data_IF_089304428940
#
_entry.id   IF_089304428940
#
_cell.length_a   1.000
_cell.length_b   1.000
_cell.length_c   1.000
_cell.angle_alpha   90.00
_cell.angle_beta   90.00
_cell.angle_gamma   90.00
#
_symmetry.space_group_name_H-M   'P 1'
#
loop_
_entity.id
_entity.type
_entity.pdbx_description
1 polymer ?
#
# COMPACT_ATOMS: atom_id res chain seq x y z
N UNK A 1 -22.34 -31.77 7.28
CA UNK A 1 -21.80 -30.78 6.27
C UNK A 1 -19.81 -30.20 7.14
N UNK A 2 -18.90 -30.99 6.29
CA UNK A 2 -17.24 -30.96 6.96
C UNK A 2 -16.66 -28.85 6.67
N UNK A 3 -16.60 -28.89 7.56
CA UNK A 3 -16.26 -27.38 7.62
C UNK A 3 -14.99 -27.48 7.13
N UNK A 4 -14.52 -26.88 5.46
CA UNK A 4 -13.23 -27.13 4.75
C UNK A 4 -12.33 -26.29 5.41
N UNK A 5 -11.70 -26.67 6.12
CA UNK A 5 -10.23 -25.85 7.23
C UNK A 5 -9.81 -25.21 6.54
N UNK A 6 -9.72 -23.27 6.68
CA UNK A 6 -9.26 -22.50 5.94
C UNK A 6 -7.76 -22.77 5.81
N UNK A 7 -7.44 -22.52 5.03
CA UNK A 7 -5.92 -22.60 4.42
C UNK A 7 -5.06 -21.41 4.84
N UNK A 8 -4.31 -21.40 5.96
CA UNK A 8 -4.02 -20.42 6.76
C UNK A 8 -2.40 -20.65 6.01
N UNK A 9 -1.75 -19.64 5.75
CA UNK A 9 -0.06 -19.36 4.99
C UNK A 9 0.53 -18.65 6.19
N UNK A 10 1.57 -19.14 6.67
CA UNK A 10 2.75 -18.20 7.25
C UNK A 10 3.18 -16.87 6.37
N UNK A 11 3.90 -16.07 7.07
CA UNK A 11 4.83 -15.26 6.43
C UNK A 11 5.11 -15.95 5.57
N UNK A 12 6.22 -16.50 5.65
CA UNK A 12 7.83 -16.92 5.49
C UNK A 12 7.16 -18.18 4.02
N UNK A 13 6.03 -19.01 4.25
CA UNK A 13 5.25 -19.88 3.09
C UNK A 13 4.84 -19.01 2.15
N UNK A 14 4.10 -17.97 2.34
CA UNK A 14 3.82 -16.65 1.29
C UNK A 14 4.91 -16.20 0.20
N UNK A 15 6.06 -15.67 1.27
CA UNK A 15 7.44 -15.08 0.55
C UNK A 15 8.06 -16.30 -0.26
N UNK A 16 8.06 -17.41 0.36
CA UNK A 16 8.31 -18.77 -0.69
C UNK A 16 7.68 -18.93 -1.99
N UNK A 17 6.17 -19.14 -2.15
CA UNK A 17 5.70 -18.90 -2.94
C UNK A 17 5.68 -17.81 -4.09
N UNK A 18 5.57 -16.72 -3.37
CA UNK A 18 5.52 -15.67 -4.48
C UNK A 18 7.09 -16.06 -5.10
N UNK A 19 7.89 -15.77 -4.47
CA UNK A 19 9.50 -16.35 -5.18
C UNK A 19 9.35 -17.48 -5.93
N UNK A 20 8.60 -18.56 -5.92
CA UNK A 20 8.80 -19.97 -6.86
C UNK A 20 7.79 -19.29 -8.13
N UNK A 21 6.78 -18.39 -8.14
CA UNK A 21 6.21 -18.11 -8.74
C UNK A 21 6.64 -17.45 -10.11
N UNK A 22 7.58 -16.22 -9.21
CA UNK A 22 8.22 -15.24 -9.87
C UNK A 22 9.19 -16.10 -10.68
N UNK A 23 9.53 -17.26 -10.65
CA UNK A 23 10.74 -18.12 -11.40
C UNK A 23 10.18 -18.33 -12.25
N UNK A 24 8.87 -18.92 -12.97
CA UNK A 24 8.56 -19.28 -13.57
C UNK A 24 8.04 -18.58 -15.09
N UNK A 25 8.13 -19.13 -16.02
CA UNK A 25 8.21 -18.49 -17.20
C UNK A 25 6.72 -17.11 -16.99
N UNK A 26 5.36 -17.72 -16.99
CA UNK A 26 4.54 -16.75 -16.74
C UNK A 26 4.34 -16.83 -15.28
N UNK A 27 3.53 -15.96 -14.62
CA UNK A 27 3.00 -16.01 -13.44
C UNK A 27 1.91 -16.63 -13.27
N UNK A 28 0.94 -17.00 -14.89
CA UNK A 28 -0.14 -17.60 -14.75
C UNK A 28 0.43 -19.50 -14.31
N UNK A 29 1.34 -19.94 -15.04
CA UNK A 29 1.65 -21.40 -14.91
C UNK A 29 2.10 -21.42 -13.45
N UNK A 30 2.91 -20.25 -12.72
CA UNK A 30 3.32 -20.31 -11.05
C UNK A 30 2.23 -20.49 -10.53
N UNK A 31 1.21 -19.92 -11.09
CA UNK A 31 -0.30 -19.41 -10.01
C UNK A 31 -0.59 -21.23 -10.16
N UNK A 32 -0.94 -21.39 -11.09
CA UNK A 32 -1.56 -23.04 -11.11
C UNK A 32 -0.86 -24.39 -10.61
N UNK A 33 0.36 -24.21 -10.30
CA UNK A 33 1.10 -24.81 -9.61
C UNK A 33 0.79 -24.80 -8.28
N UNK A 34 0.72 -23.61 -7.54
CA UNK A 34 0.43 -23.28 -6.11
C UNK A 34 -0.83 -23.44 -5.68
N UNK A 35 -1.83 -23.58 -7.22
CA UNK A 35 -3.48 -23.23 -6.77
C UNK A 35 -4.11 -21.62 -6.12
N UNK A 36 -3.45 -21.11 -6.56
CA UNK A 36 -3.47 -19.88 -5.69
C UNK A 36 -4.11 -18.81 -6.70
N UNK A 37 -4.88 -18.09 -6.63
CA UNK A 37 -6.20 -16.74 -7.23
C UNK A 37 -5.22 -15.46 -7.94
N UNK A 38 -5.03 -14.99 -8.67
CA UNK A 38 -4.05 -13.98 -9.22
C UNK A 38 -4.45 -12.89 -8.41
N UNK A 39 -5.66 -12.37 -7.82
CA UNK A 39 -5.97 -11.59 -6.70
C UNK A 39 -5.18 -11.66 -5.21
N UNK A 40 -5.43 -13.26 -5.22
CA UNK A 40 -4.41 -13.29 -4.00
C UNK A 40 -2.84 -13.16 -3.98
N UNK A 41 -2.07 -13.68 -5.09
CA UNK A 41 -0.94 -13.17 -5.47
C UNK A 41 -0.82 -11.36 -5.51
N UNK A 42 -1.57 -11.04 -6.31
CA UNK A 42 -1.35 -9.36 -6.27
C UNK A 42 -1.56 -8.55 -5.02
N UNK A 43 -2.30 -9.36 -4.22
CA UNK A 43 -2.26 -8.88 -3.06
C UNK A 43 -1.09 -9.14 -1.85
N UNK A 44 -0.65 -9.97 -1.41
CA UNK A 44 0.56 -10.71 -1.05
C UNK A 44 2.12 -10.06 -2.07
N UNK A 45 2.02 -9.88 -3.64
CA UNK A 45 3.08 -9.09 -3.72
C UNK A 45 3.23 -7.50 -3.58
N UNK A 46 1.60 -7.05 -3.36
CA UNK A 46 1.77 -5.37 -2.81
C UNK A 46 2.04 -5.38 -1.35
N UNK A 47 1.70 -6.25 -0.36
CA UNK A 47 2.20 -6.72 0.99
C UNK A 47 4.05 -6.57 0.93
N UNK A 48 4.49 -7.46 0.13
CA UNK A 48 5.65 -7.57 0.22
C UNK A 48 6.53 -6.69 0.11
N UNK A 49 5.90 -5.29 -0.67
CA UNK A 49 6.54 -4.13 -0.84
C UNK A 49 6.53 -3.66 0.12
N UNK A 50 5.75 -3.84 1.43
CA UNK A 50 6.03 -2.58 2.36
C UNK A 50 7.02 -2.95 3.13
N UNK A 51 7.48 -4.42 2.96
CA UNK A 51 8.61 -4.82 4.13
C UNK A 51 8.17 -6.68 4.56
N UNK A 52 8.78 -7.44 4.24
CA UNK A 52 8.63 -9.13 4.90
C UNK A 52 8.07 -8.75 6.64
N UNK A 53 8.46 -8.04 7.20
CA UNK A 53 8.65 -8.46 8.88
C UNK A 53 7.15 -6.80 8.69
N UNK A 54 6.77 -6.18 8.09
CA UNK A 54 5.37 -5.43 7.99
C UNK A 54 3.87 -5.72 7.68
N UNK A 55 4.42 -7.30 7.02
CA UNK A 55 3.38 -6.86 5.64
C UNK A 55 2.70 -8.26 5.39
N UNK A 56 3.19 -9.27 6.48
CA UNK A 56 2.68 -10.42 5.84
C UNK A 56 1.89 -11.45 7.52
N UNK A 57 1.87 -10.20 8.25
CA UNK A 57 0.79 -10.27 9.42
C UNK A 57 -1.04 -11.08 8.87
N UNK A 58 -1.76 -11.71 9.53
CA UNK A 58 -2.88 -11.95 9.00
C UNK A 58 -3.59 -10.95 9.61
N UNK A 59 -3.27 -9.66 9.63
CA UNK A 59 -3.90 -8.95 9.93
C UNK A 59 -3.93 -7.46 8.92
N UNK A 60 -4.91 -6.83 8.53
CA UNK A 60 -5.40 -5.68 7.85
C UNK A 60 -3.75 -4.84 8.07
N UNK A 61 -3.50 -4.94 6.56
CA UNK A 61 -2.38 -3.64 6.32
C UNK A 61 -2.38 -2.49 6.65
N UNK A 62 -2.13 -1.79 7.79
CA UNK A 62 -2.20 -0.66 7.99
C UNK A 62 -1.57 0.06 7.51
N UNK A 63 -2.20 1.08 6.60
CA UNK A 63 -0.92 2.19 6.44
C UNK A 63 -1.01 2.25 7.79
N UNK A 64 0.37 2.43 8.20
CA UNK A 64 0.46 3.06 9.87
C UNK A 64 0.02 4.39 9.63
N UNK A 65 -0.93 4.11 11.14
CA UNK A 65 -1.57 5.31 11.43
C UNK A 65 -0.80 6.62 11.70
N UNK A 66 0.55 6.56 11.36
CA UNK A 66 1.51 7.99 11.54
C UNK A 66 1.64 8.26 9.94
N UNK A 67 1.59 6.83 9.37
CA UNK A 67 1.70 7.70 7.99
C UNK A 67 0.61 8.22 7.13
N UNK A 68 -1.04 7.80 7.50
CA UNK A 68 -2.18 8.50 7.60
C UNK A 68 -1.80 9.69 8.53
N UNK A 69 -1.70 9.98 9.84
CA UNK A 69 -1.92 11.24 10.47
C UNK A 69 -0.75 12.45 9.82
N UNK A 70 0.32 11.40 8.69
CA UNK A 70 1.12 12.67 8.16
C UNK A 70 0.58 13.16 6.80
N UNK A 71 0.41 11.94 6.33
CA UNK A 71 -0.55 12.64 4.58
C UNK A 71 -1.98 13.58 4.99
N UNK A 72 -2.46 13.28 6.35
CA UNK A 72 -3.51 14.23 6.50
C UNK A 72 -3.08 15.46 6.70
N UNK A 73 -1.48 16.09 7.40
CA UNK A 73 -1.34 17.02 8.11
C UNK A 73 -0.38 17.72 7.14
N UNK A 74 -0.23 16.86 5.86
CA UNK A 74 0.88 17.10 5.27
C UNK A 74 -0.37 18.10 3.80
N UNK A 75 -1.67 17.66 3.61
CA UNK A 75 -2.59 17.99 2.74
C UNK A 75 -3.06 19.68 3.23
N UNK A 76 -3.85 19.34 4.90
CA UNK A 76 -3.80 20.65 5.22
C UNK A 76 -2.56 21.79 5.20
N UNK A 77 -1.62 21.61 5.98
CA UNK A 77 -0.44 21.94 5.88
C UNK A 77 -0.36 22.77 4.05
N UNK A 78 -0.66 22.26 2.87
CA UNK A 78 -0.60 22.89 1.77
C UNK A 78 -1.86 23.67 1.46
N UNK A 79 -3.22 22.91 2.01
CA UNK A 79 -4.09 23.94 1.77
C UNK A 79 -3.40 25.09 2.56
N UNK A 80 -3.10 25.35 3.88
CA UNK A 80 -2.70 26.77 4.21
C UNK A 80 -1.77 27.93 3.63
N UNK A 81 -0.47 26.91 3.12
CA UNK A 81 0.22 27.51 2.18
C UNK A 81 -0.19 28.14 0.95
N UNK A 82 -1.52 27.12 0.51
CA UNK A 82 -2.05 27.76 -0.79
C UNK A 82 -2.67 29.38 -0.07
N UNK A 83 -3.36 29.19 0.05
CA UNK A 83 -4.40 29.95 1.24
C UNK A 83 -3.38 31.63 1.38
N UNK A 84 -2.73 31.58 2.34
CA UNK A 84 -1.44 32.55 2.50
C UNK A 84 -1.11 33.00 1.31
N UNK A 85 -0.25 32.06 0.01
CA UNK A 85 -0.13 32.82 -1.06
C UNK A 85 -1.02 33.24 -1.88
N UNK A 86 -2.44 33.41 -1.87
CA UNK A 86 -3.36 33.89 -2.38
C UNK A 86 -3.38 35.20 -1.62
N UNK A 87 -3.89 35.43 -0.15
CA UNK A 87 -3.91 36.34 0.71
C UNK A 87 -2.81 37.03 0.13
N UNK A 88 -1.69 37.07 0.02
CA UNK A 88 -0.12 37.16 -0.15
C UNK A 88 -0.40 38.43 -1.56
N UNK A 89 -0.71 37.58 -2.77
CA UNK A 89 -0.80 38.28 -3.87
C UNK A 89 -2.01 39.25 -4.29
N UNK A 90 -3.09 39.15 -3.49
CA UNK A 90 -3.96 40.46 -3.17
C UNK A 90 -3.80 41.35 -2.05
N UNK A 91 -2.98 41.22 -1.17
CA UNK A 91 -2.31 42.05 -0.33
C UNK A 91 -1.13 42.62 -1.10
N UNK A 92 -0.45 41.93 -1.96
CA UNK A 92 0.54 42.35 -2.68
C UNK A 92 0.14 43.58 -3.78
N UNK A 93 -1.10 43.40 -4.35
CA UNK A 93 -2.14 43.93 -5.67
C UNK A 93 -2.37 44.88 -5.08
N UNK A 94 -2.87 45.57 -3.70
CA UNK A 94 -3.67 46.43 -2.94
C UNK A 94 -2.25 47.11 -2.63
N UNK A 95 -1.41 46.80 -2.36
CA UNK A 95 -0.35 47.64 -1.97
C UNK A 95 0.51 48.19 -3.01
N UNK A 96 0.22 48.02 -4.21
CA UNK A 96 1.07 48.14 -5.37
C UNK A 96 2.65 48.23 -5.23
N UNK A 97 2.50 46.27 -4.37
CA UNK A 97 3.83 46.05 -4.12
C UNK A 97 4.31 44.90 -5.32
N UNK A 98 3.39 44.81 -6.54
CA UNK A 98 4.25 44.50 -7.81
C UNK A 98 5.54 44.24 -8.41
#
# INVERSE_FOLDING_TARGET
MEKRTRRVFTPEQKFAKLKDIEMFPTVKEGLEKHQLCHSVYQKWKRQLAVGVRASLRNSKPLKASDLRRSEAENKKLKEVVLNQSLIICELKKEMNLE
#
